data_IF_039293814885
#
_entry.id   IF_039293814885
#
_cell.length_a   1.000
_cell.length_b   1.000
_cell.length_c   1.000
_cell.angle_alpha   90.00
_cell.angle_beta   90.00
_cell.angle_gamma   90.00
#
_symmetry.space_group_name_H-M   'P 1'
#
loop_
_entity.id
_entity.type
_entity.pdbx_description
1 polymer ?
#
# COMPACT_ATOMS: atom_id res chain seq x y z
N UNK A 1 -14.39 1.04 8.02
CA UNK A 1 -14.04 -0.16 7.81
C UNK A 1 -12.98 -1.10 8.00
N UNK A 2 -13.20 -1.58 9.47
CA UNK A 2 -11.96 -2.38 9.56
C UNK A 2 -11.75 -3.85 9.16
N UNK A 3 -11.32 -3.81 7.79
CA UNK A 3 -11.12 -5.27 7.05
C UNK A 3 -10.21 -6.10 7.76
N UNK A 4 -10.89 -7.51 8.74
CA UNK A 4 -10.14 -8.20 9.62
C UNK A 4 -9.90 -9.19 8.55
N UNK A 5 -8.78 -10.02 8.23
CA UNK A 5 -8.83 -11.04 7.43
C UNK A 5 -8.04 -11.56 7.77
N UNK A 6 -7.85 -12.85 8.01
CA UNK A 6 -7.18 -14.04 8.50
C UNK A 6 -6.02 -14.59 7.62
N UNK A 7 -5.93 -14.74 6.13
CA UNK A 7 -4.78 -14.40 5.16
C UNK A 7 -4.97 -13.45 3.69
N UNK A 8 -4.12 -13.98 3.02
CA UNK A 8 -3.87 -12.96 2.26
C UNK A 8 -5.28 -12.68 1.07
N UNK A 9 -5.59 -13.88 1.15
CA UNK A 9 -6.76 -13.69 0.22
C UNK A 9 -8.07 -13.52 0.79
N UNK A 10 -8.47 -13.89 2.02
CA UNK A 10 -9.48 -12.84 2.68
C UNK A 10 -9.67 -11.08 3.01
N UNK A 11 -8.04 -10.83 2.55
CA UNK A 11 -7.71 -9.23 2.61
C UNK A 11 -8.17 -9.38 1.14
N UNK A 12 -7.67 -9.61 0.17
CA UNK A 12 -8.28 -9.32 -1.19
C UNK A 12 -9.86 -9.49 -1.21
N UNK A 13 -9.95 -10.16 -1.21
CA UNK A 13 -11.60 -10.54 -1.43
C UNK A 13 -12.47 -9.45 -0.82
N UNK A 14 -11.98 -8.59 0.59
CA UNK A 14 -12.85 -8.12 1.43
C UNK A 14 -12.32 -6.17 0.79
N UNK A 15 -11.45 -6.48 -0.85
CA UNK A 15 -11.28 -5.47 -0.85
C UNK A 15 -12.46 -4.90 -1.37
N UNK A 16 -12.45 -3.24 -2.11
CA UNK A 16 -14.13 -2.66 -2.57
C UNK A 16 -13.58 -3.15 -4.23
N UNK A 17 -12.79 -3.34 -4.31
CA UNK A 17 -12.26 -4.30 -6.15
C UNK A 17 -11.07 -4.95 -5.78
N UNK A 18 -11.40 -6.07 -5.70
CA UNK A 18 -10.74 -6.92 -5.37
C UNK A 18 -9.23 -7.81 -6.81
N UNK A 19 -9.70 -7.20 -8.29
CA UNK A 19 -9.50 -7.14 -9.11
C UNK A 19 -8.25 -6.33 -9.27
N UNK A 20 -8.78 -4.69 -8.77
CA UNK A 20 -7.67 -3.46 -8.74
C UNK A 20 -6.74 -4.04 -7.40
N UNK A 21 -7.30 -4.79 -6.23
CA UNK A 21 -6.17 -5.03 -5.40
C UNK A 21 -5.02 -5.87 -5.94
N UNK A 22 -5.45 -6.95 -6.27
CA UNK A 22 -4.68 -7.81 -7.40
C UNK A 22 -3.76 -7.09 -7.95
N UNK A 23 -3.71 -6.12 -8.80
CA UNK A 23 -2.80 -5.53 -9.86
C UNK A 23 -2.26 -5.09 -8.96
N UNK A 24 -2.57 -3.75 -8.00
CA UNK A 24 -1.16 -3.58 -7.02
C UNK A 24 -0.81 -4.36 -6.54
N UNK A 25 -1.09 -5.10 -5.97
CA UNK A 25 -0.26 -6.10 -4.98
C UNK A 25 0.85 -6.62 -6.70
N UNK A 26 0.38 -7.05 -7.74
CA UNK A 26 1.26 -7.56 -8.57
C UNK A 26 2.38 -6.41 -8.87
N UNK A 27 2.08 -5.21 -9.25
CA UNK A 27 3.04 -3.86 -9.50
C UNK A 27 4.34 -3.52 -8.49
N UNK A 28 3.36 -3.67 -7.33
CA UNK A 28 4.59 -4.10 -6.02
C UNK A 28 5.62 -5.11 -6.07
N UNK A 29 4.63 -5.97 -5.52
CA UNK A 29 5.83 -7.27 -5.70
C UNK A 29 7.06 -7.71 -7.06
N UNK A 30 6.09 -6.94 -8.30
CA UNK A 30 7.35 -7.19 -9.11
C UNK A 30 8.35 -6.20 -9.21
N UNK A 31 8.52 -5.05 -8.42
CA UNK A 31 9.37 -4.36 -8.46
C UNK A 31 10.15 -4.87 -6.48
N UNK A 32 9.98 -5.51 -5.92
CA UNK A 32 10.35 -6.62 -4.72
C UNK A 32 10.48 -7.72 -4.92
N UNK A 33 11.00 -8.35 -5.61
CA UNK A 33 10.64 -9.75 -6.00
C UNK A 33 11.32 -10.67 -4.62
N UNK A 34 12.04 -10.11 -3.89
CA UNK A 34 12.95 -10.90 -2.57
C UNK A 34 11.87 -10.74 -1.54
N UNK A 35 11.02 -9.72 -1.23
CA UNK A 35 10.24 -9.46 -0.51
C UNK A 35 8.51 -9.95 -0.40
N UNK A 36 8.34 -10.73 -0.31
CA UNK A 36 7.04 -11.74 -0.34
C UNK A 36 5.67 -10.81 0.87
N UNK A 37 5.02 -10.66 0.34
CA UNK A 37 3.94 -9.95 0.84
C UNK A 37 3.35 -11.04 2.34
N UNK A 38 3.49 -10.28 3.47
CA UNK A 38 2.79 -10.78 4.39
C UNK A 38 1.24 -10.24 4.76
N UNK A 39 0.88 -10.64 5.74
CA UNK A 39 -0.47 -10.17 6.25
C UNK A 39 0.19 -9.51 7.62
N UNK A 40 -0.57 -8.25 7.43
CA UNK A 40 -0.30 -7.55 9.11
C UNK A 40 -1.54 -7.00 9.30
N UNK A 41 -1.73 -7.25 10.62
CA UNK A 41 -3.14 -6.51 11.52
C UNK A 41 -2.81 -6.11 12.55
N UNK A 42 -3.22 -4.95 12.87
CA UNK A 42 -3.05 -4.50 14.20
C UNK A 42 -4.13 -4.62 15.88
N UNK A 43 -4.95 -5.58 14.89
CA UNK A 43 -6.19 -5.91 15.81
C UNK A 43 -7.49 -5.00 16.02
N UNK A 44 -7.20 -3.56 15.49
CA UNK A 44 -8.00 -2.93 15.82
C UNK A 44 -8.61 -1.91 14.82
N UNK A 45 -7.58 -1.15 13.94
CA UNK A 45 -7.79 -0.11 12.82
C UNK A 45 -7.01 -0.67 11.51
N UNK A 46 -6.23 -1.44 11.47
CA UNK A 46 -5.51 -1.39 9.86
C UNK A 46 -4.79 -2.81 9.90
N UNK A 47 -5.42 -3.26 8.69
CA UNK A 47 -4.80 -4.70 8.09
C UNK A 47 -4.85 -4.65 6.78
N UNK A 48 -3.42 -5.06 6.01
CA UNK A 48 -2.50 -4.24 5.09
C UNK A 48 -2.31 -6.18 4.53
N UNK A 49 -1.34 -5.73 3.24
CA UNK A 49 -0.35 -6.80 3.13
C UNK A 49 0.90 -5.68 3.33
N UNK A 50 2.03 -6.64 4.05
CA UNK A 50 3.10 -5.81 4.04
C UNK A 50 4.31 -5.82 3.68
N UNK A 51 5.20 -5.24 3.38
CA UNK A 51 6.86 -5.88 2.46
C UNK A 51 7.52 -5.17 3.15
N UNK A 52 8.49 -5.56 3.16
CA UNK A 52 9.91 -5.15 4.15
C UNK A 52 9.90 -5.40 6.04
N UNK A 53 10.37 -4.91 6.47
CA UNK A 53 10.58 -4.50 7.83
C UNK A 53 10.20 -2.92 8.02
N UNK A 54 9.27 -2.33 8.92
CA UNK A 54 9.28 -1.30 9.56
C UNK A 54 10.14 -0.42 9.62
N UNK A 55 10.76 0.45 9.04
CA UNK A 55 12.20 0.90 9.58
C UNK A 55 11.61 2.49 11.15
N UNK A 56 10.40 2.02 11.43
CA UNK A 56 10.31 3.14 12.54
C UNK A 56 9.23 2.38 13.05
N UNK A 57 9.19 1.32 13.74
CA UNK A 57 8.07 0.46 14.32
C UNK A 57 7.50 1.35 15.59
N UNK A 58 6.36 1.49 15.42
CA UNK A 58 5.30 2.42 16.45
C UNK A 58 4.40 1.06 17.24
N UNK A 59 4.29 1.76 18.72
CA UNK A 59 3.44 0.93 18.89
C UNK A 59 2.16 0.39 18.40
N UNK A 60 1.55 -0.90 18.22
CA UNK A 60 0.59 -1.49 17.42
C UNK A 60 0.92 -1.69 15.97
N UNK A 61 1.91 -1.14 15.36
CA UNK A 61 2.72 -1.02 13.93
C UNK A 61 3.98 -1.76 13.86
N UNK A 62 4.28 -2.52 15.13
CA UNK A 62 5.92 -2.99 15.04
C UNK A 62 5.77 -4.52 13.56
N UNK A 63 4.44 -4.65 13.60
CA UNK A 63 5.19 -6.13 12.75
C UNK A 63 4.13 -5.35 10.95
N UNK A 64 3.92 -4.16 10.92
CA UNK A 64 4.06 -3.42 9.40
C UNK A 64 4.94 -3.75 8.66
N UNK A 65 4.76 -3.41 7.54
CA UNK A 65 5.86 -3.21 6.42
C UNK A 65 6.24 -1.96 6.60
N UNK A 66 7.29 -1.93 5.87
CA UNK A 66 8.26 -0.77 4.89
C UNK A 66 6.84 0.45 3.94
N UNK A 67 6.43 -1.16 3.15
CA UNK A 67 5.27 -0.52 2.39
C UNK A 67 4.22 -1.55 2.96
N UNK A 68 2.82 -0.69 2.82
CA UNK A 68 2.07 -1.53 3.26
C UNK A 68 0.55 -1.13 2.31
N UNK A 69 -0.09 -2.03 1.90
CA UNK A 69 -1.13 -1.91 0.83
C UNK A 69 -2.21 -2.57 1.48
N UNK A 70 -3.50 -1.79 1.65
CA UNK A 70 -4.86 -1.39 2.84
C UNK A 70 -5.71 -1.41 2.04
N UNK A 71 -6.93 -2.63 1.68
CA UNK A 71 -8.14 -1.77 0.84
C UNK A 71 -8.98 -1.05 2.19
N UNK A 72 -9.21 -0.31 1.47
CA UNK A 72 -10.42 0.98 2.00
C UNK A 72 -11.47 0.82 1.40
N UNK A 73 -12.64 1.83 1.88
CA UNK A 73 -13.82 1.48 1.59
C UNK A 73 -13.82 2.28 0.21
N UNK A 74 -13.14 2.82 -0.29
CA UNK A 74 -13.30 3.21 -2.07
C UNK A 74 -12.34 3.79 -2.43
N UNK A 75 -10.98 2.54 -1.89
CA UNK A 75 -9.58 2.91 -2.71
C UNK A 75 -8.50 1.96 -2.01
N UNK A 76 -8.17 1.94 -2.69
CA UNK A 76 -6.50 0.93 -2.26
C UNK A 76 -5.30 2.12 -1.84
N UNK A 77 -5.33 1.69 -0.44
CA UNK A 77 -4.15 2.51 0.07
C UNK A 77 -2.46 2.01 -0.03
N UNK A 78 -1.75 2.75 -0.86
CA UNK A 78 -0.11 2.04 -0.60
C UNK A 78 0.43 3.38 -0.09
N UNK A 79 0.88 2.29 1.24
CA UNK A 79 1.81 3.20 2.25
C UNK A 79 3.22 2.86 2.43
N UNK A 80 4.04 3.79 2.29
CA UNK A 80 5.45 3.77 2.20
C UNK A 80 6.35 4.85 3.54
N UNK A 81 6.40 3.74 4.23
CA UNK A 81 6.95 4.10 5.88
C UNK A 81 8.34 4.79 5.48
N UNK A 82 8.32 5.71 4.94
CA UNK A 82 9.91 6.40 4.91
C UNK A 82 9.27 7.84 5.09
N UNK A 83 10.68 8.68 5.27
CA UNK A 83 10.53 9.79 5.77
C UNK A 83 9.41 10.93 5.30
N UNK A 84 9.67 12.53 5.63
CA UNK A 84 8.89 13.32 5.20
C UNK A 84 8.84 13.81 3.46
N UNK A 85 10.34 13.49 2.39
CA UNK A 85 10.68 12.75 1.11
C UNK A 85 9.23 12.07 0.39
N UNK A 86 8.67 11.31 1.11
CA UNK A 86 7.44 10.56 0.79
C UNK A 86 6.28 11.31 0.34
N UNK A 87 5.99 11.79 0.94
CA UNK A 87 4.98 12.86 0.98
C UNK A 87 5.06 13.66 -0.15
N UNK A 88 6.48 14.50 -0.08
CA UNK A 88 6.75 15.25 -1.17
C UNK A 88 6.72 14.73 -2.60
N UNK A 89 6.91 13.56 -2.34
CA UNK A 89 6.85 12.94 -3.62
C UNK A 89 5.39 12.19 -4.58
N UNK A 90 4.69 12.32 -3.39
CA UNK A 90 3.37 12.24 -3.38
C UNK A 90 2.26 13.48 -4.44
N UNK A 91 2.72 14.58 -3.71
CA UNK A 91 2.19 15.61 -4.17
C UNK A 91 2.73 16.04 -4.81
N UNK A 92 3.85 16.06 -5.82
CA UNK A 92 4.09 16.72 -7.09
C UNK A 92 4.07 15.59 -8.20
N UNK A 93 4.09 14.15 -7.55
CA UNK A 93 3.83 13.03 -8.97
C UNK A 93 1.68 13.06 -9.02
N UNK A 94 1.09 13.08 -7.97
CA UNK A 94 -0.01 12.87 -8.07
C UNK A 94 -1.38 13.85 -7.57
N UNK A 95 -2.32 13.24 -8.24
CA UNK A 95 -2.98 14.49 -7.96
C UNK A 95 -3.69 14.95 -6.46
N UNK A 96 -3.84 16.13 -6.25
CA UNK A 96 -4.28 16.32 -4.30
C UNK A 96 -5.29 15.38 -3.78
N UNK A 97 -6.50 15.00 -4.73
CA UNK A 97 -7.45 14.06 -4.54
C UNK A 97 -6.72 12.33 -3.95
N UNK A 98 -6.02 12.44 -4.78
CA UNK A 98 -5.29 10.73 -4.35
C UNK A 98 -3.74 10.60 -3.50
N UNK A 99 -3.65 11.90 -3.21
CA UNK A 99 -2.38 11.82 -1.42
C UNK A 99 -3.23 11.92 -0.48
N UNK A 100 -3.39 11.31 0.66
CA UNK A 100 -3.82 11.05 1.74
C UNK A 100 -2.39 11.90 2.64
N UNK A 101 -2.96 11.62 3.68
CA UNK A 101 -2.02 11.89 5.34
C UNK A 101 -0.73 10.51 5.44
N UNK A 102 -0.10 10.18 4.48
CA UNK A 102 1.09 9.36 4.31
C UNK A 102 1.00 8.12 3.32
N UNK A 103 -0.19 7.97 2.26
CA UNK A 103 -0.48 7.21 1.40
C UNK A 103 -0.70 7.67 -0.03
N UNK A 104 -0.80 6.67 -0.91
CA UNK A 104 -0.92 6.83 -2.14
C UNK A 104 -2.38 6.46 -2.40
N UNK A 105 -3.83 6.79 -2.82
CA UNK A 105 -5.08 6.28 -3.04
C UNK A 105 -5.48 6.11 -4.16
N UNK A 106 -5.64 4.79 -4.71
CA UNK A 106 -5.33 4.20 -5.64
C UNK A 106 -7.46 3.78 -5.95
N UNK A 107 -7.81 4.71 -6.81
CA UNK A 107 -9.48 4.77 -6.71
C UNK A 107 -9.90 3.71 -7.85
N UNK A 108 -9.11 3.37 -8.73
CA UNK A 108 -10.15 2.86 -9.77
C UNK A 108 -8.99 2.38 -10.67
N UNK A 109 -9.41 0.88 -11.73
CA UNK A 109 -8.57 0.57 -12.28
C UNK A 109 -7.43 1.88 -13.17
N UNK A 110 -8.63 3.11 -14.19
CA UNK A 110 -8.44 4.17 -14.72
C UNK A 110 -7.18 4.83 -14.07
N UNK A 111 -7.06 5.37 -12.65
CA UNK A 111 -6.37 5.82 -11.89
C UNK A 111 -4.74 4.92 -12.13
N UNK A 112 -5.03 3.70 -12.04
CA UNK A 112 -4.09 3.07 -11.94
C UNK A 112 -2.74 2.77 -13.12
N UNK A 113 -4.01 2.52 -14.16
CA UNK A 113 -3.22 2.17 -16.09
C UNK A 113 -2.97 3.69 -16.04
N UNK A 114 -3.08 4.95 -15.43
CA UNK A 114 -2.64 5.99 -15.77
C UNK A 114 -1.20 6.84 -15.02
N UNK A 115 -1.22 6.26 -13.82
CA UNK A 115 -0.26 6.33 -13.25
C UNK A 115 0.60 5.21 -12.48
N UNK A 116 0.62 3.92 -13.86
CA UNK A 116 1.47 2.58 -13.26
C UNK A 116 2.80 2.89 -13.36
N UNK A 117 3.15 3.45 -14.53
CA UNK A 117 4.44 4.46 -14.56
C UNK A 117 5.04 5.30 -13.06
N UNK A 118 4.11 6.24 -12.77
CA UNK A 118 4.94 7.12 -11.61
C UNK A 118 5.02 6.37 -10.49
N UNK A 119 3.82 5.43 -10.32
CA UNK A 119 4.22 4.56 -9.13
C UNK A 119 5.20 3.71 -9.28
N UNK A 120 5.45 2.80 -10.12
CA UNK A 120 6.72 2.06 -10.26
C UNK A 120 8.25 2.65 -10.37
N UNK A 121 7.83 4.15 -10.80
CA UNK A 121 9.28 5.05 -10.91
C UNK A 121 8.93 5.60 -9.03
N UNK A 122 8.14 5.77 -8.31
CA UNK A 122 7.88 6.12 -6.79
C UNK A 122 8.97 4.46 -6.22
N UNK A 123 8.51 3.78 -6.57
CA UNK A 123 9.02 2.30 -6.08
C UNK A 123 10.18 1.88 -5.69
N UNK A 124 10.47 2.35 -7.33
CA UNK A 124 12.52 2.48 -7.42
C UNK A 124 13.41 3.16 -6.58
N UNK A 125 12.96 3.94 -5.88
CA UNK A 125 13.60 4.89 -5.32
C UNK A 125 13.83 4.32 -3.86
N UNK A 126 12.86 2.92 -3.58
CA UNK A 126 13.28 2.30 -2.07
C UNK A 126 13.79 1.18 -1.86
N UNK A 127 14.76 0.98 -1.06
CA UNK A 127 15.33 -0.54 -0.99
C UNK A 127 14.83 -1.05 0.14
N UNK A 128 14.45 -2.11 0.20
CA UNK A 128 13.46 -3.11 1.35
C UNK A 128 14.22 -3.95 2.02
#
# INVERSE_FOLDING_TARGET
MYNKAENLDGLIAQSFDSELMRQVVKLVVKQFPNHPPRLFDNGKTFCALALGKNPRPSPDYEDAGYINIAPQKNYIALYIYDTTSTFEQYTKNFPKSSTGKGCLRIKNQTFLDKYKENISNLLRQYEL
#
